data_IF_480921298192
#
_entry.id   IF_480921298192
#
_cell.length_a   1.000
_cell.length_b   1.000
_cell.length_c   1.000
_cell.angle_alpha   90.00
_cell.angle_beta   90.00
_cell.angle_gamma   90.00
#
_symmetry.space_group_name_H-M   'P 1'
#
loop_
_entity.id
_entity.type
_entity.pdbx_description
1 polymer ?
#
# COMPACT_ATOMS: atom_id res chain seq x y z
N UNK A 1 -35.25 -11.14 -58.04
CA UNK A 1 -35.20 -11.02 -56.34
C UNK A 1 -34.81 -12.13 -55.53
N UNK A 2 -33.33 -11.54 -55.01
CA UNK A 2 -32.81 -11.22 -53.66
C UNK A 2 -33.96 -11.83 -52.32
N UNK A 3 -33.51 -13.09 -51.63
CA UNK A 3 -32.69 -12.32 -50.32
C UNK A 3 -32.76 -14.11 -49.95
N UNK A 4 -31.88 -13.87 -48.93
CA UNK A 4 -30.56 -13.48 -48.29
C UNK A 4 -30.01 -14.62 -47.48
N UNK A 5 -28.45 -14.60 -47.42
CA UNK A 5 -27.60 -15.72 -46.82
C UNK A 5 -27.99 -15.22 -45.16
N UNK A 6 -27.64 -16.34 -43.91
CA UNK A 6 -27.46 -15.42 -43.04
C UNK A 6 -26.01 -15.21 -42.57
N UNK A 7 -26.18 -13.85 -41.63
CA UNK A 7 -24.74 -13.30 -41.97
C UNK A 7 -24.22 -14.18 -40.62
N UNK A 8 -22.49 -14.37 -40.72
CA UNK A 8 -21.76 -14.24 -39.52
C UNK A 8 -21.90 -14.25 -38.76
N UNK A 9 -21.61 -15.53 -37.81
CA UNK A 9 -20.90 -15.74 -36.42
C UNK A 9 -20.14 -14.75 -35.71
N UNK A 10 -20.61 -14.10 -35.06
CA UNK A 10 -19.78 -12.71 -33.80
C UNK A 10 -18.42 -13.81 -33.35
N UNK A 11 -17.28 -13.59 -33.86
CA UNK A 11 -16.15 -13.84 -33.42
C UNK A 11 -15.88 -13.28 -32.21
N UNK A 12 -16.22 -13.62 -30.98
CA UNK A 12 -16.14 -13.14 -29.38
C UNK A 12 -14.61 -13.11 -29.52
N UNK A 13 -13.86 -11.87 -29.37
CA UNK A 13 -12.82 -12.49 -28.88
C UNK A 13 -12.58 -11.86 -27.56
N UNK A 14 -12.47 -12.80 -26.88
CA UNK A 14 -12.72 -13.25 -25.46
C UNK A 14 -11.25 -12.65 -25.07
N UNK A 15 -11.47 -11.68 -24.11
CA UNK A 15 -10.42 -10.20 -23.61
C UNK A 15 -9.34 -11.69 -23.16
N UNK A 16 -7.76 -11.10 -23.40
CA UNK A 16 -6.57 -12.10 -23.18
C UNK A 16 -6.40 -11.91 -21.34
N UNK A 17 -6.27 -13.37 -21.74
CA UNK A 17 -6.61 -13.64 -19.77
C UNK A 17 -4.83 -12.94 -19.22
N UNK A 18 -5.45 -11.66 -18.25
CA UNK A 18 -4.56 -10.99 -17.75
C UNK A 18 -3.63 -12.07 -16.37
N UNK A 19 -2.27 -11.95 -17.87
CA UNK A 19 -1.31 -12.35 -17.21
C UNK A 19 -0.50 -11.96 -15.69
N UNK A 20 -0.58 -13.02 -14.81
CA UNK A 20 -0.46 -12.78 -13.20
C UNK A 20 0.83 -11.66 -13.35
N UNK A 21 0.74 -10.55 -12.58
CA UNK A 21 1.95 -9.02 -12.15
C UNK A 21 3.19 -9.97 -11.78
N UNK A 22 4.24 -10.07 -12.75
CA UNK A 22 5.38 -10.38 -11.63
C UNK A 22 5.60 -9.25 -10.68
N UNK A 23 5.95 -10.37 -9.48
CA UNK A 23 6.50 -9.43 -8.61
C UNK A 23 7.94 -9.10 -8.31
N UNK A 24 8.32 -8.03 -8.19
CA UNK A 24 10.07 -7.96 -7.92
C UNK A 24 10.43 -7.91 -6.54
N UNK A 25 11.64 -8.63 -6.03
CA UNK A 25 12.23 -8.36 -4.83
C UNK A 25 12.18 -7.21 -5.04
N UNK A 26 12.48 -6.55 -2.94
CA UNK A 26 13.04 -5.34 -2.77
C UNK A 26 14.60 -5.29 -2.70
N UNK A 27 15.53 -5.93 -3.48
CA UNK A 27 16.47 -5.63 -4.15
C UNK A 27 17.07 -5.24 -5.58
N UNK A 28 15.78 -6.06 -6.60
CA UNK A 28 15.46 -5.99 -7.93
C UNK A 28 15.09 -4.49 -7.90
N UNK A 29 13.60 -3.80 -7.41
CA UNK A 29 13.22 -2.80 -6.90
C UNK A 29 14.61 -1.56 -6.65
N UNK A 30 15.10 -2.10 -6.15
CA UNK A 30 16.61 -1.20 -5.52
C UNK A 30 17.27 -1.19 -7.23
N UNK A 31 17.98 -2.22 -7.65
CA UNK A 31 18.62 -2.37 -8.92
C UNK A 31 17.92 -1.58 -9.97
N UNK A 32 16.54 -1.54 -9.90
CA UNK A 32 15.74 -0.22 -11.19
C UNK A 32 15.96 0.93 -10.73
N UNK A 33 15.65 0.88 -9.68
CA UNK A 33 15.82 2.41 -9.01
C UNK A 33 17.18 3.11 -9.27
N UNK A 34 18.19 2.39 -9.26
CA UNK A 34 19.13 3.02 -9.18
C UNK A 34 19.99 3.44 -10.66
N UNK A 35 19.78 2.49 -11.33
CA UNK A 35 20.24 2.09 -12.84
C UNK A 35 19.05 3.28 -13.26
N UNK A 36 17.68 3.68 -13.30
CA UNK A 36 17.43 4.66 -13.22
C UNK A 36 17.48 6.18 -13.64
N UNK A 37 18.10 6.48 -11.97
CA UNK A 37 18.89 7.43 -11.06
C UNK A 37 20.02 7.75 -11.83
N UNK A 38 20.80 6.89 -11.90
CA UNK A 38 21.96 7.21 -13.16
C UNK A 38 21.98 7.04 -14.01
N UNK A 39 20.96 7.21 -14.77
CA UNK A 39 20.71 7.25 -16.36
C UNK A 39 21.76 6.12 -17.10
N UNK A 40 21.71 4.47 -16.29
CA UNK A 40 22.31 3.63 -16.90
C UNK A 40 21.74 2.36 -17.80
N UNK A 41 20.34 2.55 -17.55
CA UNK A 41 19.57 2.20 -18.63
C UNK A 41 18.03 2.95 -18.40
N UNK A 42 17.48 2.67 -19.90
CA UNK A 42 16.12 3.14 -19.65
C UNK A 42 14.84 2.46 -19.52
N UNK A 43 14.00 3.44 -18.82
CA UNK A 43 12.63 2.10 -18.25
C UNK A 43 12.25 1.58 -19.15
N UNK A 44 12.53 1.35 -20.44
CA UNK A 44 12.03 0.37 -21.34
C UNK A 44 12.91 -0.91 -21.21
N UNK A 45 14.01 -0.86 -21.34
CA UNK A 45 15.29 -1.74 -21.01
C UNK A 45 14.60 -3.08 -19.64
N UNK A 46 14.69 -2.06 -18.49
CA UNK A 46 14.13 -2.28 -16.89
C UNK A 46 12.67 -3.00 -17.65
N UNK A 47 11.89 -2.68 -17.93
CA UNK A 47 11.04 -3.17 -18.02
C UNK A 47 10.79 -4.51 -19.01
N UNK A 48 11.93 -4.81 -19.82
CA UNK A 48 11.49 -5.88 -20.66
C UNK A 48 12.64 -6.91 -19.74
N UNK A 49 14.03 -6.56 -19.22
CA UNK A 49 14.80 -7.17 -18.49
C UNK A 49 13.89 -7.89 -17.11
N UNK A 50 13.20 -7.40 -17.06
CA UNK A 50 12.59 -7.77 -15.46
C UNK A 50 11.60 -7.90 -15.78
N UNK A 51 10.72 -7.61 -16.82
CA UNK A 51 9.41 -8.90 -17.53
C UNK A 51 8.06 -8.27 -17.03
N UNK A 52 8.22 -6.61 -16.42
CA UNK A 52 7.32 -6.32 -15.73
C UNK A 52 6.82 -4.73 -16.67
N UNK A 53 5.96 -4.01 -16.46
CA UNK A 53 5.25 -2.92 -17.08
C UNK A 53 5.71 -1.52 -16.62
N UNK A 54 6.41 -0.60 -17.99
CA UNK A 54 6.96 1.00 -17.65
C UNK A 54 5.98 1.42 -16.34
N UNK A 55 4.77 1.18 -16.52
CA UNK A 55 4.15 1.92 -15.35
C UNK A 55 4.90 1.25 -13.69
N UNK A 56 5.11 0.01 -13.91
CA UNK A 56 5.57 -0.32 -12.89
C UNK A 56 6.77 0.29 -12.19
N UNK A 57 7.62 0.24 -13.62
CA UNK A 57 9.22 1.05 -13.33
C UNK A 57 8.61 2.26 -12.69
N UNK A 58 8.44 2.99 -13.36
CA UNK A 58 7.67 4.57 -12.71
C UNK A 58 6.93 4.59 -11.22
N UNK A 59 6.51 3.98 -11.04
CA UNK A 59 5.75 3.58 -9.61
C UNK A 59 6.55 3.07 -8.55
N UNK A 60 8.12 1.82 -9.02
CA UNK A 60 9.04 2.26 -8.00
C UNK A 60 9.95 3.10 -8.06
N UNK A 61 10.74 4.00 -8.87
CA UNK A 61 10.96 5.37 -8.97
C UNK A 61 10.09 6.14 -8.09
N UNK A 62 8.62 6.09 -8.13
CA UNK A 62 8.35 7.61 -7.27
C UNK A 62 8.20 7.04 -6.17
N UNK A 63 7.84 5.60 -5.41
CA UNK A 63 8.13 5.22 -4.33
C UNK A 63 9.36 5.08 -3.66
N UNK A 64 10.33 5.12 -4.41
CA UNK A 64 11.72 5.29 -3.84
C UNK A 64 12.02 6.57 -3.56
N UNK A 65 11.86 7.48 -4.30
CA UNK A 65 11.64 9.08 -4.24
C UNK A 65 10.81 9.36 -3.10
N UNK A 66 9.58 9.43 -2.53
CA UNK A 66 9.14 9.73 -1.80
C UNK A 66 9.48 9.06 -0.29
N UNK A 67 10.30 7.79 0.02
CA UNK A 67 9.93 7.22 1.24
C UNK A 67 11.71 7.56 0.97
N UNK A 68 12.35 8.30 0.40
CA UNK A 68 13.89 8.90 0.55
C UNK A 68 13.30 10.28 1.57
N UNK A 69 12.55 10.93 0.88
CA UNK A 69 12.03 12.18 1.36
C UNK A 69 11.49 12.25 2.23
N UNK A 70 10.86 11.49 2.70
CA UNK A 70 10.37 11.53 4.07
C UNK A 70 11.28 10.87 5.12
N UNK A 71 12.29 10.21 4.47
CA UNK A 71 12.95 9.87 5.72
C UNK A 71 13.81 10.93 6.11
N UNK A 72 14.41 11.67 4.71
CA UNK A 72 15.05 12.78 4.66
C UNK A 72 14.35 14.03 5.61
N UNK A 73 13.09 13.87 5.27
CA UNK A 73 11.91 14.93 5.96
C UNK A 73 12.08 14.51 7.88
N UNK A 74 12.08 13.20 8.13
CA UNK A 74 12.22 12.92 9.49
C UNK A 74 14.10 12.84 10.04
N UNK A 75 14.45 13.01 9.11
CA UNK A 75 16.27 12.74 9.94
C UNK A 75 16.47 14.41 10.27
N UNK A 76 16.88 14.30 11.97
CA UNK A 76 17.02 15.18 12.45
C UNK A 76 18.87 14.88 13.15
N UNK A 77 19.48 16.17 12.76
CA UNK A 77 20.96 15.82 12.95
C UNK A 77 20.55 15.80 14.77
N UNK A 78 21.76 14.77 15.15
CA UNK A 78 21.86 14.50 16.22
C UNK A 78 20.73 13.46 17.32
N UNK A 79 19.39 13.49 16.96
CA UNK A 79 18.33 12.81 17.57
C UNK A 79 18.03 11.63 16.07
N UNK A 80 18.31 10.69 16.71
CA UNK A 80 17.29 9.44 16.27
C UNK A 80 15.85 9.53 16.62
N UNK A 81 15.57 10.14 15.82
CA UNK A 81 14.24 10.90 15.35
C UNK A 81 12.88 9.55 15.29
N UNK A 82 12.01 9.51 15.74
CA UNK A 82 10.75 8.37 15.84
C UNK A 82 10.65 9.14 14.20
N UNK A 83 10.13 7.58 13.74
CA UNK A 83 9.29 8.55 12.21
C UNK A 83 8.10 8.74 12.66
N UNK A 84 7.13 9.74 11.51
CA UNK A 84 5.79 9.77 11.69
C UNK A 84 4.49 8.70 11.96
N UNK A 85 5.27 7.79 11.73
CA UNK A 85 4.67 6.36 11.83
C UNK A 85 4.43 6.02 13.64
N UNK A 86 5.55 6.48 13.99
CA UNK A 86 5.89 6.18 15.68
C UNK A 86 4.93 7.05 16.70
N UNK A 87 4.99 8.03 15.70
CA UNK A 87 4.73 9.14 16.16
C UNK A 87 2.97 9.36 16.59
N UNK A 88 2.47 8.71 15.13
CA UNK A 88 1.14 8.20 15.18
C UNK A 88 0.85 7.11 16.37
N UNK A 89 1.65 6.16 16.29
CA UNK A 89 1.15 4.65 16.84
C UNK A 89 1.07 5.09 18.64
N UNK A 90 2.20 6.15 19.26
CA UNK A 90 2.86 6.48 20.41
C UNK A 90 1.35 7.50 20.94
N UNK A 91 0.77 8.66 20.18
CA UNK A 91 -0.16 9.37 20.25
C UNK A 91 -1.52 7.95 20.21
N UNK A 92 -1.27 7.44 19.51
CA UNK A 92 -3.01 6.21 19.39
C UNK A 92 -2.57 5.27 20.73
N UNK A 93 -1.72 5.17 20.88
CA UNK A 93 -1.50 3.95 22.76
C UNK A 93 -1.77 4.76 23.41
N UNK A 94 -1.83 6.31 23.69
CA UNK A 94 -2.22 6.99 24.81
C UNK A 94 -3.35 7.58 25.23
N UNK A 95 -4.19 7.35 23.59
CA UNK A 95 -5.79 7.29 23.71
C UNK A 95 -6.31 6.45 24.27
N UNK A 96 -5.86 5.19 23.70
CA UNK A 96 -6.42 4.23 24.08
C UNK A 96 -6.41 3.83 25.18
N UNK A 97 -5.13 3.74 26.19
CA UNK A 97 -5.30 3.92 27.66
C UNK A 97 -5.71 5.29 28.75
N UNK A 98 -6.40 6.00 27.88
CA UNK A 98 -7.21 7.48 28.43
C UNK A 98 -8.51 6.29 28.08
N UNK A 99 -8.94 6.03 27.20
CA UNK A 99 -9.99 5.91 26.96
C UNK A 99 -10.54 3.91 27.60
N UNK A 100 -9.28 3.10 27.91
CA UNK A 100 -9.52 2.09 28.88
C UNK A 100 -10.06 3.00 30.56
N UNK A 101 -9.03 3.38 31.03
CA UNK A 101 -9.45 4.28 32.29
C UNK A 101 -11.04 4.55 32.17
N UNK A 102 -10.95 5.42 31.30
CA UNK A 102 -13.01 5.94 31.63
C UNK A 102 -13.32 4.87 30.73
N UNK A 103 -13.41 3.94 30.72
CA UNK A 103 -14.28 2.32 30.36
C UNK A 103 -14.27 1.61 31.19
N UNK A 104 -12.94 1.54 31.96
CA UNK A 104 -13.18 0.81 33.24
C UNK A 104 -14.41 2.12 34.42
N UNK A 105 -14.11 2.96 34.85
CA UNK A 105 -14.48 3.82 35.42
C UNK A 105 -16.40 3.75 35.24
N UNK A 106 -16.86 4.03 33.93
CA UNK A 106 -18.07 3.60 33.43
C UNK A 106 -18.72 2.13 33.95
N UNK A 107 -17.73 1.29 33.76
CA UNK A 107 -18.17 0.00 33.82
C UNK A 107 -18.65 -0.16 35.42
N UNK A 108 -17.52 0.27 35.92
CA UNK A 108 -18.03 0.03 37.92
C UNK A 108 -19.30 0.47 37.99
N UNK A 109 -19.28 2.32 37.31
CA UNK A 109 -20.38 2.89 37.70
C UNK A 109 -21.78 2.19 37.68
N UNK A 110 -22.09 1.64 36.09
CA UNK A 110 -22.90 1.09 35.50
C UNK A 110 -23.10 -0.17 36.56
N UNK A 111 -22.24 -1.32 36.95
CA UNK A 111 -22.48 -2.23 37.78
C UNK A 111 -22.69 -2.11 39.24
N UNK A 112 -22.67 -0.65 39.71
CA UNK A 112 -23.26 -0.25 41.16
C UNK A 112 -24.88 0.08 41.37
N UNK A 113 -24.76 0.67 40.19
CA UNK A 113 -26.31 1.47 39.66
C UNK A 113 -27.21 -0.10 39.15
N UNK A 114 -26.77 -1.34 38.28
CA UNK A 114 -27.48 -2.15 37.88
C UNK A 114 -27.67 -2.87 38.40
N UNK A 115 -26.44 -3.79 39.73
CA UNK A 115 -26.53 -4.27 40.62
C UNK A 115 -26.44 -5.93 39.90
N UNK A 116 -26.65 -7.07 40.27
CA UNK A 116 -25.88 -8.61 39.73
C UNK A 116 -27.62 -8.84 38.95
N UNK A 117 -28.41 -8.22 38.73
CA UNK A 117 -29.85 -8.40 37.94
C UNK A 117 -29.87 -8.77 36.26
N UNK A 118 -28.56 -8.27 35.79
CA UNK A 118 -28.93 -7.59 34.09
C UNK A 118 -27.92 -9.11 33.56
N UNK A 119 -27.82 -10.50 33.96
CA UNK A 119 -27.50 -11.55 33.04
C UNK A 119 -27.96 -12.34 33.00
N UNK A 120 -28.93 -12.49 32.74
CA UNK A 120 -30.35 -13.86 32.22
C UNK A 120 -30.43 -13.96 30.62
#
# INVERSE_FOLDING_TARGET
MTKLNPSAAAGGSQPPARRRRKKLAPSQKYEVFTSVLTSSATQRELAEKYGVDRTTIRSICATAKQGALDALAAAVPGRRGKTGQEIELQDARAEIERLKATICEQAVSLHLEKGKDGWD
#
